data_IF_096787910243
#
_entry.id   IF_096787910243
#
_cell.length_a   1.000
_cell.length_b   1.000
_cell.length_c   1.000
_cell.angle_alpha   90.00
_cell.angle_beta   90.00
_cell.angle_gamma   90.00
#
_symmetry.space_group_name_H-M   'P 1'
#
loop_
_entity.id
_entity.type
_entity.pdbx_description
1 polymer ?
#
# COMPACT_ATOMS: atom_id res chain seq x y z
N UNK A 1 -16.94 3.95 -6.70
CA UNK A 1 -15.84 3.06 -7.26
C UNK A 1 -14.48 4.16 -7.12
N UNK A 2 -13.93 2.78 -5.93
CA UNK A 2 -11.92 3.30 -5.71
C UNK A 2 -11.80 3.56 -7.05
N UNK A 3 -10.53 4.25 -7.26
CA UNK A 3 -9.67 4.32 -8.62
C UNK A 3 -8.06 4.54 -8.37
N UNK A 4 -7.96 4.31 -9.15
CA UNK A 4 -6.31 4.62 -9.18
C UNK A 4 -5.42 4.27 -10.14
N UNK A 5 -3.92 4.54 -10.29
CA UNK A 5 -2.98 4.41 -11.23
C UNK A 5 -1.31 4.71 -10.73
N UNK A 6 -1.01 4.76 -11.72
CA UNK A 6 0.70 5.02 -11.71
C UNK A 6 0.66 6.61 -12.49
N UNK A 7 1.56 6.88 -11.93
CA UNK A 7 1.94 8.49 -12.28
C UNK A 7 1.97 8.66 -13.49
N UNK A 8 2.44 7.95 -14.72
CA UNK A 8 2.49 8.22 -16.16
C UNK A 8 1.25 7.57 -16.48
N UNK A 9 0.47 7.13 -16.12
CA UNK A 9 -0.43 6.42 -16.77
C UNK A 9 -1.01 5.55 -17.69
N UNK A 10 -0.09 4.50 -17.34
CA UNK A 10 -0.09 3.38 -18.41
C UNK A 10 -0.84 2.37 -17.23
N UNK A 11 -0.72 2.38 -15.77
CA UNK A 11 -1.53 1.40 -14.65
C UNK A 11 -2.87 2.06 -14.15
N UNK A 12 -3.56 1.62 -14.75
CA UNK A 12 -4.65 1.76 -14.00
C UNK A 12 -5.84 0.47 -13.17
N UNK A 13 -6.30 0.84 -12.15
CA UNK A 13 -7.06 0.09 -11.95
C UNK A 13 -8.86 0.58 -11.15
N UNK A 14 -9.37 -0.21 -10.69
CA UNK A 14 -10.25 -0.08 -9.79
C UNK A 14 -10.56 -1.15 -8.89
N UNK A 15 -11.57 -0.50 -7.40
CA UNK A 15 -11.86 -1.43 -6.67
C UNK A 15 -13.38 -1.84 -6.67
N UNK A 16 -13.48 -3.10 -6.75
CA UNK A 16 -15.11 -3.52 -6.69
C UNK A 16 -15.50 -3.43 -5.12
N UNK A 17 -14.67 -3.56 -4.50
CA UNK A 17 -15.01 -4.10 -2.56
C UNK A 17 -14.20 -2.96 -2.05
N UNK A 18 -14.47 -3.04 -0.68
CA UNK A 18 -14.16 -1.78 0.26
C UNK A 18 -12.19 -2.17 0.46
N UNK A 19 -11.77 -1.08 1.02
CA UNK A 19 -10.51 -1.14 1.64
C UNK A 19 -10.10 -1.47 3.01
N UNK A 20 -9.56 -2.28 3.51
CA UNK A 20 -9.53 -2.11 5.22
C UNK A 20 -8.95 -0.39 5.71
N UNK A 21 -8.63 -0.56 6.84
CA UNK A 21 -7.73 0.45 7.27
C UNK A 21 -6.42 0.86 6.67
N UNK A 22 -5.95 2.21 6.90
CA UNK A 22 -4.99 2.32 6.68
C UNK A 22 -3.44 1.80 7.47
N UNK A 23 -2.78 1.16 7.58
CA UNK A 23 -1.33 1.43 8.15
C UNK A 23 -0.10 2.08 7.48
N UNK A 24 0.63 2.97 8.54
CA UNK A 24 1.87 3.97 7.93
C UNK A 24 2.98 2.74 8.30
N UNK A 25 3.62 2.42 7.40
CA UNK A 25 4.73 1.12 8.03
C UNK A 25 6.25 1.82 7.27
N UNK A 26 6.71 1.59 8.63
CA UNK A 26 8.08 2.69 8.82
C UNK A 26 9.23 1.52 8.40
N UNK A 27 9.08 0.38 8.13
CA UNK A 27 10.32 -0.60 8.04
C UNK A 27 11.30 0.20 6.77
N UNK A 28 12.74 -0.34 7.05
CA UNK A 28 13.75 -0.29 6.35
C UNK A 28 13.07 -0.62 4.45
N UNK A 29 12.63 -1.65 4.56
CA UNK A 29 12.29 -2.10 3.26
C UNK A 29 11.38 -1.09 2.48
N UNK A 30 10.09 -0.98 3.38
CA UNK A 30 9.14 0.08 2.65
C UNK A 30 9.56 1.53 3.06
N UNK A 31 10.67 2.25 3.77
CA UNK A 31 10.88 3.19 3.40
C UNK A 31 11.99 3.37 2.07
N UNK A 32 12.37 2.56 1.81
CA UNK A 32 13.49 2.61 0.98
C UNK A 32 12.79 2.23 -0.29
N UNK A 33 12.16 1.59 -0.24
CA UNK A 33 11.50 1.25 -1.79
C UNK A 33 10.22 2.58 -2.32
N UNK A 34 9.75 3.25 -1.29
CA UNK A 34 9.38 4.61 -1.71
C UNK A 34 9.74 5.74 -1.65
N UNK A 35 11.18 5.68 -0.54
CA UNK A 35 11.84 6.71 -1.21
C UNK A 35 11.36 7.81 -0.15
N UNK A 36 10.10 7.47 1.24
CA UNK A 36 9.65 8.27 2.14
C UNK A 36 9.56 7.58 3.61
N UNK A 37 9.42 8.53 4.45
CA UNK A 37 9.29 8.09 5.59
C UNK A 37 8.78 6.89 6.24
N UNK A 38 7.76 6.00 5.49
CA UNK A 38 6.80 5.72 5.43
C UNK A 38 6.04 5.11 3.92
N UNK A 39 5.73 3.54 3.96
CA UNK A 39 4.53 3.71 3.38
C UNK A 39 2.89 3.43 3.51
N UNK A 40 2.46 4.08 3.23
CA UNK A 40 1.00 4.33 3.26
C UNK A 40 0.02 3.05 3.08
N UNK A 41 -0.18 1.89 3.51
CA UNK A 41 -1.21 0.56 2.95
C UNK A 41 -2.06 0.14 3.80
N UNK A 42 -3.31 -0.48 2.58
CA UNK A 42 -4.10 -1.31 3.33
C UNK A 42 -4.78 -2.02 2.42
N UNK A 43 -5.34 -3.22 3.21
CA UNK A 43 -5.40 -4.35 2.65
C UNK A 43 -6.67 -4.45 1.65
N UNK A 44 -6.86 -5.55 0.61
CA UNK A 44 -8.24 -5.09 -0.67
C UNK A 44 -8.13 -7.14 -0.99
N UNK A 45 -9.06 -7.28 -1.21
CA UNK A 45 -9.49 -8.79 -1.39
C UNK A 45 -8.76 -8.73 -2.89
N UNK A 46 -8.01 -9.82 -2.75
CA UNK A 46 -7.94 -10.06 -4.55
C UNK A 46 -9.22 -10.04 -5.65
N UNK A 47 -10.28 -10.81 -5.26
CA UNK A 47 -10.91 -10.37 -5.82
C UNK A 47 -11.74 -8.85 -6.60
N UNK A 48 -11.21 -8.40 -5.55
CA UNK A 48 -11.79 -6.78 -5.45
C UNK A 48 -11.02 -5.39 -6.05
N UNK A 49 -9.58 -5.85 -6.30
CA UNK A 49 -8.94 -5.59 -7.39
C UNK A 49 -8.60 -6.03 -8.84
N UNK A 50 -9.08 -5.04 -9.28
CA UNK A 50 -9.05 -5.22 -10.69
C UNK A 50 -8.02 -4.25 -11.42
N UNK A 51 -7.17 -4.82 -12.36
CA UNK A 51 -6.56 -3.63 -13.10
C UNK A 51 -6.94 -3.82 -14.44
N UNK A 52 -7.35 -2.40 -14.76
CA UNK A 52 -7.82 -2.24 -16.13
C UNK A 52 -6.79 -1.71 -17.22
N UNK A 53 -5.80 -1.37 -16.83
CA UNK A 53 -4.77 -1.45 -17.95
C UNK A 53 -3.45 -1.68 -17.39
N UNK A 54 -2.74 -1.52 -18.26
CA UNK A 54 -1.30 -1.53 -17.96
C UNK A 54 -0.49 -2.83 -17.32
N UNK A 55 -0.91 -4.37 -17.67
CA UNK A 55 -0.68 -5.37 -16.65
C UNK A 55 0.42 -5.55 -17.34
N UNK A 56 1.13 -5.41 -18.80
CA UNK A 56 2.18 -5.73 -19.42
C UNK A 56 3.28 -4.34 -18.57
N UNK A 57 2.99 -3.52 -18.38
CA UNK A 57 4.19 -2.57 -17.63
C UNK A 57 4.18 -2.49 -16.46
N UNK A 58 3.36 -3.52 -15.72
CA UNK A 58 3.98 -4.05 -14.14
C UNK A 58 4.79 -5.15 -14.37
N UNK A 59 5.84 -4.36 -13.22
CA UNK A 59 7.35 -5.06 -12.96
C UNK A 59 7.28 -5.58 -11.55
N UNK A 60 7.95 -6.46 -10.86
CA UNK A 60 7.80 -7.03 -9.63
C UNK A 60 9.60 -6.72 -8.82
N UNK A 61 9.76 -6.97 -7.71
CA UNK A 61 10.32 -7.30 -7.11
C UNK A 61 10.33 -8.08 -5.79
N UNK A 62 11.09 -9.34 -5.45
CA UNK A 62 10.37 -10.18 -3.96
C UNK A 62 11.39 -9.47 -3.33
N UNK A 63 10.84 -8.37 -2.35
CA UNK A 63 11.72 -8.05 -1.43
C UNK A 63 11.74 -9.03 -0.20
N UNK A 64 11.16 -9.96 -0.06
CA UNK A 64 11.32 -11.33 0.94
C UNK A 64 10.60 -12.52 0.67
N UNK A 65 11.02 -13.66 1.20
CA UNK A 65 10.68 -14.68 0.58
C UNK A 65 8.81 -15.18 0.18
N UNK A 66 8.39 -14.94 -0.98
CA UNK A 66 7.19 -15.03 -1.07
C UNK A 66 6.22 -13.61 -1.15
N UNK A 67 7.14 -12.43 -0.97
CA UNK A 67 6.61 -11.21 -1.41
C UNK A 67 6.60 -10.32 -2.79
N UNK A 68 5.69 -10.23 -3.11
CA UNK A 68 6.53 -9.48 -4.42
C UNK A 68 5.79 -8.22 -4.21
N UNK A 69 6.69 -7.14 -4.84
CA UNK A 69 6.20 -5.51 -4.72
C UNK A 69 6.41 -5.12 -5.95
N UNK A 70 4.67 -5.25 -6.85
CA UNK A 70 4.43 -4.45 -8.52
C UNK A 70 4.23 -3.01 -8.50
N UNK A 71 4.85 -2.74 -9.30
CA UNK A 71 5.04 -0.96 -9.75
C UNK A 71 5.33 -1.18 -11.12
N UNK A 72 5.09 -0.14 -11.82
CA UNK A 72 5.01 0.79 -12.94
C UNK A 72 6.55 0.51 -13.76
N UNK A 73 6.58 0.09 -14.87
CA UNK A 73 8.19 0.11 -15.15
C UNK A 73 8.89 0.87 -15.63
N UNK A 74 7.51 1.86 -16.46
CA UNK A 74 7.66 3.36 -16.74
C UNK A 74 8.19 4.52 -16.30
N UNK A 75 7.68 4.67 -15.07
CA UNK A 75 7.52 5.64 -14.14
C UNK A 75 7.88 5.35 -12.76
N UNK A 76 8.06 4.05 -12.79
CA UNK A 76 8.12 3.69 -10.92
C UNK A 76 7.73 3.42 -9.88
N UNK A 77 6.18 4.04 -10.41
CA UNK A 77 5.30 4.13 -9.12
C UNK A 77 4.98 2.82 -8.52
N UNK A 78 4.57 2.25 -7.34
CA UNK A 78 4.49 1.74 -6.77
C UNK A 78 3.02 0.99 -7.02
N UNK A 79 2.34 -0.17 -6.58
CA UNK A 79 1.06 0.49 -6.71
C UNK A 79 0.59 -0.85 -6.23
N UNK A 80 1.11 -2.47 -5.96
CA UNK A 80 0.61 -2.97 -4.51
C UNK A 80 1.39 -4.05 -4.46
N UNK A 81 1.56 -4.95 -3.15
CA UNK A 81 2.45 -5.59 -2.76
C UNK A 81 1.41 -7.41 -2.49
N UNK A 82 2.09 -8.59 -2.55
CA UNK A 82 1.22 -9.30 -2.52
C UNK A 82 2.15 -10.61 -2.16
N UNK A 83 1.84 -11.09 -1.37
CA UNK A 83 2.26 -12.01 -0.19
C UNK A 83 1.73 -13.06 -0.96
N UNK A 84 2.42 -14.56 -0.63
CA UNK A 84 2.37 -15.89 -1.56
C UNK A 84 1.00 -16.36 -0.55
N UNK A 85 0.39 -16.86 -1.03
CA UNK A 85 -0.70 -17.88 -0.27
C UNK A 85 -1.83 -16.55 0.91
N UNK A 86 -1.67 -15.51 0.87
CA UNK A 86 -2.72 -14.80 0.88
C UNK A 86 -4.11 -14.28 -0.22
N UNK A 87 -5.20 -14.06 0.34
CA UNK A 87 -6.16 -13.72 -0.85
C UNK A 87 -6.35 -12.35 -0.73
N UNK A 88 -5.60 -11.39 -0.50
CA UNK A 88 -5.86 -9.97 -0.86
C UNK A 88 -3.93 -9.47 -1.40
N UNK A 89 -4.33 -8.09 -1.63
CA UNK A 89 -2.93 -7.33 -2.04
C UNK A 89 -2.60 -6.47 -0.96
N UNK A 90 -2.04 -6.07 -0.92
CA UNK A 90 -1.37 -4.63 0.03
C UNK A 90 -0.89 -3.11 -1.04
N UNK A 91 -2.59 -2.84 -1.25
CA UNK A 91 -2.33 -1.14 -1.87
C UNK A 91 -1.77 -0.19 -1.48
N UNK A 92 -0.72 0.45 -2.26
CA UNK A 92 -0.27 1.45 -2.07
C UNK A 92 -0.86 2.84 -2.27
N UNK A 93 -1.54 3.23 -1.22
CA UNK A 93 -2.84 4.41 -1.23
C UNK A 93 -2.36 5.75 -1.94
N UNK A 94 -1.17 6.12 -1.83
CA UNK A 94 -0.53 6.84 -2.71
C UNK A 94 -1.13 6.96 -4.51
N UNK A 95 -1.82 5.65 -4.94
CA UNK A 95 -1.84 5.26 -5.98
C UNK A 95 -3.30 5.74 -6.05
N UNK A 96 -3.87 6.14 -5.20
CA UNK A 96 -5.56 6.40 -5.48
C UNK A 96 -5.52 7.57 -5.76
N UNK A 97 -6.49 7.62 -6.73
CA UNK A 97 -7.50 8.98 -7.23
C UNK A 97 -8.04 9.43 -6.17
N UNK A 98 -7.87 11.43 -6.00
CA UNK A 98 -8.83 11.83 -5.11
C UNK A 98 -9.72 11.98 -5.33
N UNK A 99 -10.58 12.04 -6.82
CA UNK A 99 -11.62 12.04 -7.20
C UNK A 99 -12.27 11.38 -7.02
N UNK A 100 -11.81 9.79 -6.59
CA UNK A 100 -12.81 8.78 -6.16
C UNK A 100 -12.86 8.61 -5.12
N UNK A 101 -12.69 9.19 -3.77
CA UNK A 101 -13.09 9.22 -2.94
C UNK A 101 -13.96 9.88 -2.45
N UNK A 102 -14.63 9.15 -1.70
CA UNK A 102 -16.10 9.96 -1.19
C UNK A 102 -16.04 9.47 0.62
N UNK A 103 -17.17 9.92 1.10
CA UNK A 103 -17.15 9.86 2.81
C UNK A 103 -17.59 8.47 2.90
N UNK A 104 -18.04 7.84 2.36
CA UNK A 104 -18.16 6.49 2.93
C UNK A 104 -17.38 5.48 1.74
N UNK A 105 -16.28 5.40 1.62
CA UNK A 105 -15.28 4.93 0.72
C UNK A 105 -14.04 5.03 1.47
N UNK A 106 -13.97 6.22 2.05
CA UNK A 106 -12.71 6.52 2.37
C UNK A 106 -12.03 5.91 3.44
N UNK A 107 -10.72 5.05 3.52
CA UNK A 107 -10.03 4.43 4.04
C UNK A 107 -9.93 4.76 5.89
N UNK A 108 -9.97 4.58 7.04
CA UNK A 108 -9.36 5.19 8.29
C UNK A 108 -8.09 4.60 8.43
N UNK A 109 -7.59 5.71 8.99
CA UNK A 109 -5.83 5.71 9.16
C UNK A 109 -6.48 4.88 10.60
N UNK A 110 -5.37 4.00 11.01
CA UNK A 110 -5.42 3.16 11.99
C UNK A 110 -4.25 2.90 13.22
N UNK A 111 -2.88 2.65 12.03
CA UNK A 111 -1.87 3.02 13.32
C UNK A 111 -0.12 2.88 12.19
N UNK A 112 0.47 3.34 13.02
CA UNK A 112 1.90 3.03 11.98
C UNK A 112 2.99 2.09 13.13
N UNK A 113 3.33 1.29 12.16
CA UNK A 113 4.27 -0.27 12.32
C UNK A 113 5.31 0.21 12.14
N UNK A 114 6.02 -0.76 12.43
CA UNK A 114 7.76 -1.34 12.42
C UNK A 114 8.21 0.14 12.61
N UNK A 115 7.76 0.72 13.92
CA UNK A 115 8.38 2.03 14.29
C UNK A 115 9.92 1.97 14.81
N UNK A 116 10.13 0.93 14.96
CA UNK A 116 12.26 0.79 15.81
C UNK A 116 12.45 0.48 14.52
N UNK A 117 11.99 0.44 13.50
CA UNK A 117 13.05 1.21 11.89
C UNK A 117 12.95 2.24 11.45
N UNK A 118 12.08 2.99 11.64
CA UNK A 118 11.76 4.78 11.37
C UNK A 118 12.95 5.14 10.91
N UNK A 119 13.04 6.51 10.21
CA UNK A 119 13.75 7.53 9.57
C UNK A 119 14.72 7.73 10.79
N UNK A 120 15.65 8.19 10.63
CA UNK A 120 16.48 8.86 11.85
C UNK A 120 15.48 10.28 11.97
N UNK A 121 15.59 10.37 10.70
CA UNK A 121 15.54 12.11 10.57
C UNK A 121 13.73 12.80 10.75
N UNK A 122 12.79 11.70 10.76
CA UNK A 122 11.27 11.58 11.28
C UNK A 122 10.94 11.84 12.81
N UNK A 123 9.71 12.65 13.00
CA UNK A 123 9.62 12.70 14.05
C UNK A 123 8.02 12.02 14.08
N UNK A 124 7.85 11.32 15.28
CA UNK A 124 6.28 10.57 14.99
C UNK A 124 5.42 11.53 15.60
N UNK A 125 4.96 12.56 15.29
CA UNK A 125 3.67 13.66 15.96
C UNK A 125 2.08 12.81 15.84
N UNK A 126 1.95 11.85 15.81
CA UNK A 126 0.55 11.39 15.33
C UNK A 126 0.24 10.53 16.89
N UNK A 127 -1.65 10.98 16.85
CA UNK A 127 -2.21 10.34 17.94
C UNK A 127 -2.31 9.20 17.91
N UNK A 128 -2.06 8.71 16.36
CA UNK A 128 -2.41 7.22 15.95
C UNK A 128 -1.73 6.28 16.90
N UNK A 129 -2.17 5.05 17.54
CA UNK A 129 -1.24 4.36 18.10
C UNK A 129 -0.02 4.05 17.07
N UNK A 130 1.13 3.84 18.17
CA UNK A 130 2.37 3.79 17.10
C UNK A 130 3.01 1.75 18.17
N UNK A 131 3.45 1.33 16.87
CA UNK A 131 4.03 -0.42 17.17
C UNK A 131 5.24 -0.63 16.66
N UNK A 132 6.37 -0.57 17.57
CA UNK A 132 7.36 -0.93 17.55
C UNK A 132 7.77 -2.19 16.36
N UNK A 133 6.99 -2.56 16.27
CA UNK A 133 6.66 -4.23 15.03
C UNK A 133 5.82 -4.47 14.85
N UNK A 134 5.38 -5.34 13.66
CA UNK A 134 3.60 -5.63 13.34
C UNK A 134 2.81 -4.97 14.40
N UNK A 135 1.45 -4.78 14.45
CA UNK A 135 0.85 -4.83 15.35
C UNK A 135 0.22 -5.86 16.24
N UNK A 136 -0.08 -6.35 17.41
CA UNK A 136 -0.34 -7.79 18.04
C UNK A 136 -1.64 -7.82 17.91
N UNK A 137 -2.42 -7.63 16.67
CA UNK A 137 -3.72 -8.07 16.62
C UNK A 137 -3.81 -9.20 15.61
N UNK A 138 -4.54 -10.66 15.94
CA UNK A 138 -4.70 -11.82 15.65
C UNK A 138 -5.52 -11.30 14.40
N UNK A 139 -5.02 -12.19 13.37
CA UNK A 139 -5.97 -11.96 12.12
C UNK A 139 -5.45 -10.95 10.96
N UNK A 140 -4.89 -9.88 11.33
CA UNK A 140 -3.97 -9.11 10.59
C UNK A 140 -3.27 -10.23 9.19
#
# INVERSE_FOLDING_TARGET
MLTGGCLCGAVKYHLTGPLGDIVHCHCETCRKTHSSAFSSVAAVADTDFQLLEGAGKLSHFESSPGKLRWFCQSCGSHIYAKREGTAHVILRLGSLDNDSLNAENTPRERSHIWASQQAGWYQNNTELPVFDEAEPVAGR
#
